data_IF_133692779397
#
_entry.id   IF_133692779397
#
_cell.length_a   1.000
_cell.length_b   1.000
_cell.length_c   1.000
_cell.angle_alpha   90.00
_cell.angle_beta   90.00
_cell.angle_gamma   90.00
#
_symmetry.space_group_name_H-M   'P 1'
#
loop_
_entity.id
_entity.type
_entity.pdbx_description
1 polymer ?
#
# COMPACT_ATOMS: atom_id res chain seq x y z
N UNK A 1 1.39 -8.89 -2.11
CA UNK A 1 0.94 -9.72 -3.87
C UNK A 1 -0.22 -8.58 -3.76
N UNK A 2 0.05 -8.00 -5.82
CA UNK A 2 -0.74 -7.14 -6.09
C UNK A 2 -1.86 -8.18 -7.08
N UNK A 3 -3.15 -7.52 -6.62
CA UNK A 3 -3.91 -8.28 -7.66
C UNK A 3 -4.75 -6.89 -8.63
N UNK A 4 -4.71 -7.39 -10.02
CA UNK A 4 -5.10 -6.25 -10.71
C UNK A 4 -6.43 -6.92 -11.49
N UNK A 5 -7.44 -5.73 -11.98
CA UNK A 5 -8.60 -5.81 -12.33
C UNK A 5 -8.97 -4.89 -13.19
N UNK A 6 -9.35 -5.12 -14.97
CA UNK A 6 -9.56 -4.27 -15.34
C UNK A 6 -10.91 -3.97 -15.47
N UNK A 7 -11.06 -2.33 -15.31
CA UNK A 7 -12.41 -1.80 -15.54
C UNK A 7 -12.97 -1.82 -17.40
N UNK A 8 -14.56 -2.13 -17.15
CA UNK A 8 -14.67 -2.14 -19.04
C UNK A 8 -14.46 -0.72 -19.45
N UNK A 9 -13.97 0.18 -19.01
CA UNK A 9 -13.44 1.81 -19.67
C UNK A 9 -12.15 1.79 -20.06
N UNK A 10 -11.46 0.54 -19.18
CA UNK A 10 -10.28 0.16 -19.89
C UNK A 10 -8.86 0.92 -18.53
N UNK A 11 -9.48 1.07 -17.79
CA UNK A 11 -8.47 1.37 -16.42
C UNK A 11 -8.28 0.19 -15.86
N UNK A 12 -7.16 0.09 -15.30
CA UNK A 12 -6.92 -1.18 -13.89
C UNK A 12 -7.08 -0.32 -12.88
N UNK A 13 -7.30 -1.61 -12.20
CA UNK A 13 -7.09 -1.35 -10.44
C UNK A 13 -6.17 -2.70 -9.93
N UNK A 14 -5.75 -1.73 -9.22
CA UNK A 14 -4.70 -2.31 -8.04
C UNK A 14 -4.98 -2.73 -6.87
N UNK A 15 -5.05 -3.48 -6.29
CA UNK A 15 -5.43 -3.40 -4.86
C UNK A 15 -4.16 -4.93 -4.34
N UNK A 16 -3.77 -4.61 -2.91
CA UNK A 16 -3.33 -5.24 -2.11
C UNK A 16 -4.06 -6.02 -0.74
N UNK A 17 -4.40 -6.84 -1.25
CA UNK A 17 -6.04 -7.70 -0.12
C UNK A 17 -5.39 -7.98 1.28
N UNK A 18 -4.16 -7.87 1.34
CA UNK A 18 -3.56 -7.91 3.11
C UNK A 18 -3.92 -6.43 3.63
N UNK A 19 -3.99 -5.55 2.70
CA UNK A 19 -4.01 -4.34 3.42
C UNK A 19 -5.39 -3.34 2.84
N UNK A 20 -6.37 -4.03 3.82
CA UNK A 20 -8.11 -3.73 3.80
C UNK A 20 -7.62 -2.24 3.00
N UNK A 21 -8.84 -1.79 1.89
CA UNK A 21 -9.12 -0.47 1.55
C UNK A 21 -7.66 0.28 0.62
N UNK A 22 -6.59 -0.63 0.65
CA UNK A 22 -5.61 -0.23 -0.29
C UNK A 22 -5.78 -0.68 -1.96
N UNK A 23 -5.94 0.06 -2.64
CA UNK A 23 -6.45 -0.13 -3.85
C UNK A 23 -5.91 1.10 -5.03
N UNK A 24 -5.29 1.07 -5.76
CA UNK A 24 -5.65 2.24 -6.69
C UNK A 24 -6.00 2.24 -8.45
N UNK A 25 -5.93 3.11 -8.96
CA UNK A 25 -6.34 2.94 -10.35
C UNK A 25 -5.01 3.47 -11.16
N UNK A 26 -4.81 2.76 -12.40
CA UNK A 26 -4.24 3.88 -13.65
C UNK A 26 -4.91 3.49 -14.78
N UNK A 27 -4.28 3.75 -15.65
CA UNK A 27 -4.59 3.89 -17.17
C UNK A 27 -3.96 2.69 -17.75
N UNK A 28 -2.84 2.31 -17.41
CA UNK A 28 -2.13 0.86 -17.54
C UNK A 28 -2.20 -0.10 -16.41
N UNK A 29 -2.25 -1.30 -16.59
CA UNK A 29 -1.73 -2.66 -15.31
C UNK A 29 -0.53 -1.53 -14.36
N UNK A 30 0.88 -0.96 -15.04
CA UNK A 30 2.40 -0.83 -14.41
C UNK A 30 1.63 0.39 -14.07
N UNK A 31 1.27 1.58 -14.23
CA UNK A 31 0.38 2.64 -13.47
C UNK A 31 -0.47 2.72 -12.53
N UNK A 32 -1.49 1.59 -12.27
CA UNK A 32 -1.67 0.99 -10.95
C UNK A 32 -0.97 0.33 -10.47
N UNK A 33 -0.53 -0.80 -10.29
CA UNK A 33 1.19 -1.19 -9.73
C UNK A 33 1.49 0.03 -9.31
N UNK A 34 2.36 0.61 -9.49
CA UNK A 34 2.52 2.29 -8.97
C UNK A 34 2.29 3.09 -7.87
N UNK A 35 1.09 2.85 -8.62
CA UNK A 35 0.05 4.10 -7.39
C UNK A 35 -0.08 3.15 -6.33
N UNK A 36 -1.17 1.54 -6.00
CA UNK A 36 -0.96 1.16 -5.14
C UNK A 36 0.26 0.81 -4.29
N UNK A 37 1.45 0.55 -4.80
CA UNK A 37 2.78 0.51 -4.07
C UNK A 37 2.91 1.59 -3.51
N UNK A 38 2.68 2.95 -4.11
CA UNK A 38 3.00 4.27 -3.02
C UNK A 38 1.70 4.43 -2.09
N UNK A 39 0.61 4.12 -1.71
CA UNK A 39 -0.39 4.23 -1.45
C UNK A 39 -0.19 3.20 -0.20
N UNK A 40 0.15 1.91 -0.58
CA UNK A 40 1.01 1.14 0.79
C UNK A 40 1.35 1.50 1.45
N UNK A 41 2.60 2.15 1.03
CA UNK A 41 3.82 2.65 1.72
C UNK A 41 3.01 4.02 2.51
N UNK A 42 2.37 4.46 2.05
CA UNK A 42 1.81 5.74 3.11
C UNK A 42 0.80 5.45 4.12
N UNK A 43 -0.01 4.07 3.56
CA UNK A 43 -1.09 3.35 4.78
C UNK A 43 0.15 2.83 5.88
N UNK A 44 1.39 2.54 5.53
CA UNK A 44 2.35 1.56 6.74
C UNK A 44 3.03 2.71 7.20
N UNK A 45 3.47 3.84 6.76
CA UNK A 45 4.00 4.94 7.17
C UNK A 45 3.06 5.66 8.03
N UNK A 46 1.60 5.90 8.07
CA UNK A 46 0.69 6.02 8.81
C UNK A 46 0.80 5.39 10.12
N UNK A 47 0.58 3.92 9.88
CA UNK A 47 0.57 2.98 10.99
C UNK A 47 1.87 3.17 12.03
N UNK A 48 2.70 3.29 11.32
CA UNK A 48 4.02 2.83 12.23
C UNK A 48 3.80 5.00 12.79
N UNK A 49 3.44 5.57 12.68
CA UNK A 49 3.61 6.98 13.33
C UNK A 49 2.42 6.77 14.40
N UNK A 50 1.03 6.25 14.15
CA UNK A 50 0.28 6.27 15.08
C UNK A 50 0.78 5.69 16.52
N UNK A 51 2.00 4.20 16.01
CA UNK A 51 2.51 3.27 17.09
C UNK A 51 3.85 4.08 17.41
N UNK A 52 4.45 5.09 16.70
CA UNK A 52 5.54 5.62 17.38
C UNK A 52 6.08 5.51 18.70
N UNK A 53 5.43 5.74 19.69
CA UNK A 53 5.70 5.64 21.46
C UNK A 53 6.41 4.13 21.30
N UNK A 54 5.33 3.38 20.71
CA UNK A 54 5.72 2.01 21.31
C UNK A 54 6.42 1.12 20.25
N UNK A 55 6.36 1.85 19.22
CA UNK A 55 6.50 1.19 17.75
C UNK A 55 7.79 0.52 17.89
N UNK A 56 9.14 0.85 18.11
CA UNK A 56 10.47 -0.07 17.49
C UNK A 56 10.24 -0.93 18.30
N UNK A 57 9.90 -1.34 19.43
CA UNK A 57 9.81 -2.39 20.41
C UNK A 57 8.90 -3.01 19.99
N UNK A 58 7.73 -2.61 19.51
CA UNK A 58 6.88 -3.82 19.47
C UNK A 58 6.71 -3.87 18.16
N UNK A 59 7.38 -3.42 16.99
CA UNK A 59 7.24 -3.98 15.55
C UNK A 59 8.66 -4.80 15.48
N UNK A 60 9.47 -4.36 16.03
CA UNK A 60 10.61 -5.32 16.27
C UNK A 60 10.84 -5.29 14.85
N UNK A 61 10.76 -4.04 13.97
CA UNK A 61 11.90 -4.02 12.59
C UNK A 61 12.87 -2.65 13.01
N UNK A 62 14.10 -2.96 12.24
CA UNK A 62 15.34 -2.39 12.22
C UNK A 62 15.08 -0.99 11.74
N UNK A 63 14.03 -1.19 10.63
CA UNK A 63 14.09 0.10 9.83
C UNK A 63 13.12 1.11 10.33
N UNK A 64 12.02 0.51 11.44
CA UNK A 64 10.73 1.64 11.64
C UNK A 64 11.70 2.47 12.88
N UNK A 65 12.47 1.79 13.54
CA UNK A 65 13.50 2.47 14.39
C UNK A 65 14.85 3.56 14.06
N UNK A 66 15.02 3.65 12.86
CA UNK A 66 15.44 4.36 12.29
C UNK A 66 14.65 6.19 11.80
#
# INVERSE_FOLDING_TARGET
>A
MIEFEQETDGRWIAEIPVLPGVMAYGSTRGEAAQAVKALALRVLADQLEEKKNVGCRDLNISIACL
#
